data_IF_257537473030
#
_entry.id   IF_257537473030
#
_cell.length_a   1.000
_cell.length_b   1.000
_cell.length_c   1.000
_cell.angle_alpha   90.00
_cell.angle_beta   90.00
_cell.angle_gamma   90.00
#
_symmetry.space_group_name_H-M   'P 1'
#
loop_
_entity.id
_entity.type
_entity.pdbx_description
1 polymer ?
#
# COMPACT_ATOMS: atom_id res chain seq x y z
N UNK A 1 -7.03 0.81 11.40
CA UNK A 1 -6.58 0.43 12.11
C UNK A 1 -6.12 -1.19 12.16
N UNK A 2 -5.58 -2.20 11.48
CA UNK A 2 -5.45 -3.64 11.49
C UNK A 2 -5.28 -3.60 13.00
N UNK A 3 -6.29 -4.26 13.50
CA UNK A 3 -5.90 -4.97 14.93
C UNK A 3 -5.59 -5.75 14.54
N UNK A 4 -4.02 -5.72 15.28
CA UNK A 4 -3.28 -6.73 16.08
C UNK A 4 -3.95 -7.22 17.27
N UNK A 5 -4.75 -7.97 17.46
CA UNK A 5 -5.03 -8.86 18.47
C UNK A 5 -4.06 -9.52 19.56
N UNK A 6 -3.30 -8.62 19.76
CA UNK A 6 -1.82 -9.33 20.28
C UNK A 6 -2.61 -9.14 21.81
N UNK A 7 -3.36 -9.93 22.43
CA UNK A 7 -3.04 -9.93 23.80
C UNK A 7 -1.60 -10.76 24.47
N UNK A 8 -1.50 -10.00 25.37
CA UNK A 8 0.21 -10.05 25.43
C UNK A 8 0.91 -11.38 25.38
N UNK A 9 0.46 -12.22 25.24
CA UNK A 9 0.63 -13.72 25.39
C UNK A 9 0.86 -14.32 24.06
N UNK A 10 1.91 -14.64 23.26
CA UNK A 10 2.64 -15.02 22.13
C UNK A 10 1.81 -16.12 21.29
N UNK A 11 0.37 -16.40 21.84
CA UNK A 11 -0.54 -17.28 21.14
C UNK A 11 -1.80 -16.39 20.19
N UNK A 12 -1.30 -15.28 20.21
CA UNK A 12 -2.49 -14.27 19.86
C UNK A 12 -2.86 -14.70 17.99
N UNK A 13 -4.31 -14.55 18.14
CA UNK A 13 -4.69 -15.27 16.82
C UNK A 13 -4.72 -13.68 15.73
N UNK A 14 -4.02 -14.13 14.50
CA UNK A 14 -3.45 -13.02 13.54
C UNK A 14 -4.20 -12.90 12.42
N UNK A 15 -5.28 -12.49 12.12
CA UNK A 15 -6.09 -12.31 11.19
C UNK A 15 -5.40 -11.79 9.83
N UNK A 16 -5.23 -12.88 9.01
CA UNK A 16 -4.36 -12.47 7.25
C UNK A 16 -5.32 -12.09 6.40
N UNK A 17 -6.24 -12.50 6.21
CA UNK A 17 -7.06 -12.31 5.08
C UNK A 17 -8.69 -12.91 5.75
N UNK A 18 -9.58 -11.88 5.55
CA UNK A 18 -10.90 -12.16 5.57
C UNK A 18 -12.12 -11.68 4.42
N UNK A 19 -12.01 -12.10 3.24
CA UNK A 19 -12.67 -11.32 2.10
C UNK A 19 -13.96 -12.67 1.20
N UNK A 20 -14.65 -11.86 0.58
CA UNK A 20 -15.75 -12.57 -0.11
C UNK A 20 -15.37 -12.31 -1.79
N UNK A 21 -15.29 -13.16 -2.43
CA UNK A 21 -15.23 -12.46 -4.02
C UNK A 21 -16.44 -13.01 -4.72
N UNK A 22 -17.00 -12.04 -5.18
CA UNK A 22 -18.08 -12.68 -5.80
C UNK A 22 -17.84 -12.06 -7.64
N UNK A 23 -17.92 -12.66 -8.48
CA UNK A 23 -17.44 -12.01 -10.00
C UNK A 23 -16.02 -11.40 -10.19
N UNK A 24 -16.63 -10.34 -10.06
CA UNK A 24 -15.09 -9.55 -10.82
C UNK A 24 -14.59 -8.46 -9.58
N UNK A 25 -16.13 -8.59 -8.02
CA UNK A 25 -15.89 -7.72 -6.77
C UNK A 25 -15.44 -8.44 -5.86
N UNK A 26 -14.32 -7.62 -5.00
CA UNK A 26 -13.98 -8.13 -3.95
C UNK A 26 -14.28 -7.69 -2.75
N UNK A 27 -14.88 -7.95 -1.51
CA UNK A 27 -14.91 -7.20 -0.42
C UNK A 27 -14.41 -8.05 1.10
N UNK A 28 -13.92 -6.67 1.68
CA UNK A 28 -12.81 -7.26 3.03
C UNK A 28 -11.61 -7.06 3.20
N UNK A 29 -10.90 -7.54 4.23
CA UNK A 29 -10.10 -7.44 4.57
C UNK A 29 -9.08 -8.42 3.57
N UNK A 30 -8.00 -7.93 2.87
CA UNK A 30 -6.84 -8.57 2.05
C UNK A 30 -6.15 -7.74 1.14
N UNK A 31 -5.09 -8.23 0.45
CA UNK A 31 -3.80 -7.37 -0.01
C UNK A 31 -4.52 -6.65 -0.82
N UNK A 32 -3.70 -5.04 -0.71
CA UNK A 32 -4.27 -3.80 -1.79
C UNK A 32 -3.91 -3.93 -2.64
N UNK A 33 -4.70 -3.34 -3.99
CA UNK A 33 -4.41 -2.99 -5.15
C UNK A 33 -3.25 -2.21 -5.33
N UNK A 34 -2.21 -1.65 -4.84
CA UNK A 34 -0.73 -0.86 -5.12
C UNK A 34 0.09 -2.14 -4.88
N UNK A 35 -0.02 -3.46 -4.53
CA UNK A 35 0.39 -4.67 -4.30
C UNK A 35 0.61 -5.48 -5.25
N UNK A 36 1.91 -6.61 -6.08
CA UNK A 36 1.76 -6.64 -6.78
C UNK A 36 2.73 -8.63 -6.09
N UNK A 37 2.00 -9.46 -5.94
CA UNK A 37 2.00 -10.32 -5.42
C UNK A 37 2.67 -11.52 -6.26
N UNK A 38 2.49 -11.45 -7.43
CA UNK A 38 2.75 -11.81 -8.88
C UNK A 38 4.57 -11.80 -8.93
N UNK A 39 4.45 -10.11 -8.65
CA UNK A 39 6.67 -9.77 -8.97
C UNK A 39 7.11 -10.64 -7.57
N UNK A 40 6.80 -10.46 -6.28
CA UNK A 40 7.35 -11.23 -4.98
C UNK A 40 8.30 -12.48 -5.46
N UNK A 41 9.49 -12.01 -4.93
CA UNK A 41 10.07 -13.59 -5.29
C UNK A 41 10.23 -14.44 -4.00
N UNK A 42 10.01 -15.71 -4.21
CA UNK A 42 10.06 -16.70 -3.26
C UNK A 42 11.51 -16.59 -2.15
N UNK A 43 11.45 -15.59 -1.40
CA UNK A 43 12.96 -15.96 -0.60
C UNK A 43 12.57 -16.72 0.79
N UNK A 44 13.49 -16.92 1.65
CA UNK A 44 14.01 -17.75 2.34
C UNK A 44 13.25 -16.59 3.97
N UNK A 45 13.37 -15.34 3.59
CA UNK A 45 13.28 -14.26 4.37
C UNK A 45 11.53 -14.05 4.33
N UNK A 46 10.71 -13.89 4.93
CA UNK A 46 9.26 -14.04 4.58
C UNK A 46 8.54 -13.26 4.70
N UNK A 47 9.52 -11.72 5.15
CA UNK A 47 9.27 -10.13 4.73
C UNK A 47 9.51 -9.62 3.56
N UNK A 48 10.15 -10.69 2.63
CA UNK A 48 10.25 -10.43 1.24
C UNK A 48 11.74 -9.41 1.14
N UNK A 49 11.57 -8.35 0.10
CA UNK A 49 12.60 -7.60 -0.59
C UNK A 49 12.31 -5.85 0.46
N UNK A 50 13.10 -5.34 0.82
CA UNK A 50 12.88 -4.49 1.97
C UNK A 50 12.20 -3.26 0.82
N UNK A 51 12.08 -3.26 -0.49
CA UNK A 51 11.50 -1.87 -1.71
C UNK A 51 10.21 -2.78 -1.52
N UNK A 52 9.91 -3.47 -0.89
CA UNK A 52 9.03 -4.16 -2.15
C UNK A 52 7.02 -3.60 -1.40
N UNK A 53 6.21 -3.11 -2.42
CA UNK A 53 5.15 -2.86 -1.64
C UNK A 53 4.36 -4.27 -1.15
N UNK A 54 3.83 -4.02 0.19
CA UNK A 54 3.32 -4.97 0.84
C UNK A 54 2.28 -4.39 1.92
N UNK A 55 1.13 -4.57 1.67
CA UNK A 55 -0.32 -3.82 1.87
C UNK A 55 -1.26 -4.48 2.16
N UNK A 56 -2.17 -4.69 3.26
CA UNK A 56 -3.46 -5.05 3.83
C UNK A 56 -4.42 -4.33 4.34
N UNK A 57 -5.71 -4.09 3.79
CA UNK A 57 -6.79 -2.99 3.77
C UNK A 57 -7.61 -3.71 3.99
N UNK A 58 -8.97 -3.60 4.74
CA UNK A 58 -10.82 -3.76 3.91
C UNK A 58 -10.74 -2.90 2.91
N UNK A 59 -11.41 -3.45 1.54
CA UNK A 59 -11.37 -3.13 0.69
C UNK A 59 -12.67 -3.31 -0.15
N UNK A 60 -13.19 -2.30 -0.82
CA UNK A 60 -13.92 -2.77 -2.17
C UNK A 60 -13.31 -2.86 -3.52
N UNK A 61 -12.90 -3.68 -4.13
CA UNK A 61 -11.96 -3.82 -5.35
C UNK A 61 -12.96 -4.50 -6.63
N UNK A 62 -12.94 -3.91 -7.44
CA UNK A 62 -13.03 -4.45 -8.48
C UNK A 62 -12.39 -4.73 -9.99
N UNK A 63 -12.26 -5.88 -10.46
CA UNK A 63 -10.96 -6.21 -11.31
C UNK A 63 -12.05 -6.65 -12.45
N UNK A 64 -11.42 -5.96 -13.84
CA UNK A 64 -11.87 -6.18 -14.98
C UNK A 64 -10.92 -7.11 -15.56
N UNK A 65 -12.00 -8.37 -16.67
CA UNK A 65 -10.86 -9.45 -17.12
C UNK A 65 -11.29 -9.55 -18.39
N UNK A 66 -12.07 -8.86 -19.37
CA UNK A 66 -13.04 -9.13 -20.34
C UNK A 66 -11.95 -8.67 -21.65
N UNK A 67 -10.85 -8.58 -21.10
CA UNK A 67 -9.76 -8.60 -22.91
C UNK A 67 -8.42 -9.50 -22.33
N UNK A 68 -8.38 -10.43 -23.61
CA UNK A 68 -7.64 -11.03 -23.71
C UNK A 68 -5.89 -10.75 -23.07
N UNK A 69 -5.31 -11.14 -22.11
CA UNK A 69 -4.16 -10.55 -21.71
C UNK A 69 -3.78 -9.38 -20.76
N UNK A 70 -4.67 -8.91 -21.15
CA UNK A 70 -5.41 -7.75 -19.81
C UNK A 70 -5.96 -7.89 -18.49
N UNK A 71 -5.81 -7.20 -17.40
CA UNK A 71 -6.24 -7.05 -15.84
C UNK A 71 -6.22 -5.47 -15.93
N UNK A 72 -7.40 -5.25 -15.27
CA UNK A 72 -7.77 -3.50 -14.55
C UNK A 72 -8.08 -4.13 -13.26
N UNK A 73 -7.93 -3.42 -12.42
CA UNK A 73 -8.46 -2.94 -10.79
C UNK A 73 -8.50 -2.01 -10.90
N UNK A 74 -9.70 -1.31 -9.76
CA UNK A 74 -10.01 -0.26 -8.97
C UNK A 74 -10.37 -0.89 -7.96
N UNK A 75 -9.71 -0.03 -6.77
CA UNK A 75 -10.17 -0.28 -5.24
C UNK A 75 -9.95 1.03 -4.49
N UNK A 76 -11.38 1.30 -3.63
CA UNK A 76 -11.30 1.53 -2.51
C UNK A 76 -10.99 1.02 -1.12
N UNK A 77 -9.98 1.58 -0.43
CA UNK A 77 -9.20 0.89 0.93
C UNK A 77 -9.18 1.79 1.91
N UNK A 78 -9.55 1.19 2.72
CA UNK A 78 -9.43 1.86 4.45
C UNK A 78 -8.14 2.00 4.76
N UNK A 79 -7.65 3.81 4.79
CA UNK A 79 -6.46 3.70 4.93
C UNK A 79 -5.99 3.73 6.08
N UNK A 80 -4.39 3.75 6.57
CA UNK A 80 -3.79 3.97 7.87
C UNK A 80 -2.49 4.34 7.52
N UNK A 81 -2.77 5.22 8.49
CA UNK A 81 -1.38 6.63 8.34
C UNK A 81 -0.65 6.56 8.97
N UNK A 82 0.75 6.85 9.49
CA UNK A 82 1.11 6.69 10.27
C UNK A 82 2.16 8.05 9.96
N UNK A 83 2.64 8.79 11.38
CA UNK A 83 3.34 10.11 11.04
C UNK A 83 3.92 10.48 12.38
N UNK A 84 5.30 10.69 11.87
CA UNK A 84 6.02 11.82 12.95
C UNK A 84 5.55 12.68 13.75
N UNK A 85 4.87 12.63 15.08
CA UNK A 85 3.86 14.16 15.39
C UNK A 85 5.02 15.09 16.28
N UNK A 86 4.45 16.39 16.78
CA UNK A 86 5.56 17.57 17.71
C UNK A 86 4.31 17.36 18.50
N UNK A 87 4.69 18.49 19.51
CA UNK A 87 3.89 18.76 20.51
C UNK A 87 2.49 19.92 20.01
N UNK A 88 2.35 20.21 18.65
CA UNK A 88 1.33 20.94 18.47
C UNK A 88 0.69 19.94 17.15
N UNK A 89 1.34 19.22 16.53
CA UNK A 89 0.40 18.16 15.69
C UNK A 89 0.69 16.95 16.18
N UNK A 90 -1.36 16.29 15.47
CA UNK A 90 -1.28 14.80 15.64
C UNK A 90 -2.13 14.34 14.75
N UNK A 91 -2.08 12.98 14.04
CA UNK A 91 -2.54 12.60 13.68
C UNK A 91 -3.99 11.97 13.56
N UNK A 92 -5.19 12.68 12.65
CA UNK A 92 -6.31 12.70 13.40
C UNK A 92 -7.07 11.33 12.76
N UNK A 93 -7.94 11.06 12.79
CA UNK A 93 -8.81 10.20 11.93
C UNK A 93 -8.98 10.13 10.87
N UNK A 94 -8.69 9.32 9.93
CA UNK A 94 -9.06 9.37 8.54
C UNK A 94 -10.34 9.75 8.04
N UNK A 95 -9.96 10.96 6.70
CA UNK A 95 -11.82 11.42 6.71
C UNK A 95 -11.90 10.44 5.16
N UNK A 96 -10.81 10.18 4.75
CA UNK A 96 -11.26 10.08 2.95
C UNK A 96 -10.07 7.94 3.02
N UNK A 97 -10.73 7.52 2.21
CA UNK A 97 -10.22 6.42 1.70
C UNK A 97 -9.47 6.55 0.81
N UNK A 98 -8.09 5.92 0.88
CA UNK A 98 -7.13 5.26 -0.45
C UNK A 98 -7.40 4.93 -1.51
N UNK A 99 -7.36 5.29 -2.80
CA UNK A 99 -7.66 4.77 -3.95
C UNK A 99 -7.01 4.06 -4.83
N UNK A 100 -7.09 2.79 -4.95
CA UNK A 100 -5.57 2.36 -5.72
C UNK A 100 -6.17 1.76 -7.24
N UNK A 101 -5.38 1.90 -8.24
CA UNK A 101 -5.75 1.11 -9.78
C UNK A 101 -4.37 0.59 -10.31
N UNK A 102 -4.47 -0.29 -10.95
CA UNK A 102 -3.74 -1.11 -11.89
C UNK A 102 -4.41 -1.75 -12.95
N UNK A 103 -3.08 -1.50 -14.35
CA UNK A 103 -3.07 -2.31 -15.18
C UNK A 103 -2.04 -3.53 -15.78
N UNK A 104 -2.29 -4.74 -15.75
CA UNK A 104 -1.43 -5.50 -16.27
C UNK A 104 -1.62 -6.32 -17.82
N UNK A 105 -0.38 -6.48 -17.93
CA UNK A 105 -0.48 -7.40 -19.32
C UNK A 105 0.06 -8.77 -19.27
N UNK A 106 -0.12 -9.58 -19.09
CA UNK A 106 0.48 -11.03 -19.06
C UNK A 106 0.36 -12.15 -20.53
N UNK A 107 1.51 -12.29 -21.10
CA UNK A 107 1.76 -12.82 -21.83
C UNK A 107 1.86 -14.02 -21.70
N UNK A 108 2.07 -15.07 -20.41
CA UNK A 108 1.52 -16.29 -20.48
C UNK A 108 0.82 -16.29 -19.06
N UNK A 109 1.28 -17.52 -18.43
CA UNK A 109 0.63 -17.98 -16.81
C UNK A 109 1.50 -17.47 -15.49
N UNK A 110 2.51 -17.11 -16.29
CA UNK A 110 3.58 -17.28 -15.36
C UNK A 110 4.54 -15.53 -15.53
N UNK A 111 4.08 -14.65 -16.46
CA UNK A 111 5.18 -13.56 -16.81
C UNK A 111 3.96 -12.26 -17.06
N UNK A 112 4.11 -11.38 -16.58
CA UNK A 112 3.59 -10.59 -16.58
C UNK A 112 3.89 -8.97 -15.98
N UNK A 113 3.64 -7.90 -16.50
CA UNK A 113 3.96 -6.05 -16.75
C UNK A 113 2.49 -5.84 -16.04
N UNK A 114 3.35 -4.83 -14.59
CA UNK A 114 1.96 -4.48 -14.06
C UNK A 114 2.57 -2.91 -13.66
N UNK A 115 1.40 -1.80 -14.11
CA UNK A 115 1.62 -0.73 -13.61
C UNK A 115 0.62 -0.16 -13.09
N UNK A 116 0.59 0.26 -11.66
CA UNK A 116 -0.23 0.49 -10.28
C UNK A 116 0.06 2.18 -9.89
N UNK A 117 -1.04 2.54 -9.51
CA UNK A 117 -1.30 3.83 -8.80
C UNK A 117 -1.75 4.03 -7.94
N UNK A 118 -1.57 4.88 -6.59
CA UNK A 118 -2.05 4.81 -5.29
C UNK A 118 -2.55 6.26 -5.52
N UNK A 119 -3.63 7.03 -4.89
CA UNK A 119 -3.57 8.88 -4.16
C UNK A 119 -4.52 8.39 -2.55
N UNK A 120 -4.07 9.15 -1.85
CA UNK A 120 -4.90 9.16 -0.56
C UNK A 120 -4.76 10.37 0.06
N UNK A 121 -5.51 10.94 1.09
CA UNK A 121 -5.30 11.84 1.98
C UNK A 121 -5.17 11.30 3.27
N UNK A 122 -4.58 12.46 3.83
CA UNK A 122 -3.21 11.94 5.17
C UNK A 122 -4.16 13.25 5.90
N UNK A 123 -5.12 13.04 7.15
CA UNK A 123 -5.82 14.44 7.82
C UNK A 123 -4.33 14.19 8.97
N UNK A 124 -4.39 15.30 9.63
CA UNK A 124 -3.90 15.65 11.01
C UNK A 124 -4.53 16.76 11.00
N UNK A 125 -4.38 17.30 12.78
CA UNK A 125 -4.86 18.25 13.44
C UNK A 125 -3.71 18.84 14.16
N UNK A 126 -3.70 20.28 13.81
CA UNK A 126 -3.30 20.83 14.99
C UNK A 126 -3.72 21.07 16.20
N UNK A 127 -2.95 20.93 17.38
CA UNK A 127 -3.69 21.29 18.58
C UNK A 127 -3.77 22.60 19.03
N UNK A 128 -3.15 23.18 18.75
CA UNK A 128 -3.23 24.67 19.31
C UNK A 128 -4.53 25.34 18.81
N UNK A 129 -4.77 25.14 17.57
CA UNK A 129 -6.03 25.85 16.39
C UNK A 129 -7.43 25.03 16.55
N UNK A 130 -7.00 23.80 17.17
CA UNK A 130 -8.05 22.71 17.28
C UNK A 130 -8.97 22.40 15.23
N UNK A 131 -7.96 22.73 14.00
CA UNK A 131 -7.90 22.03 12.61
C UNK A 131 -7.55 21.41 12.25
N UNK A 132 -8.73 20.55 11.50
CA UNK A 132 -8.11 19.38 10.83
C UNK A 132 -7.79 20.20 9.71
N UNK A 133 -6.34 19.17 9.03
CA UNK A 133 -5.96 19.70 7.98
C UNK A 133 -5.73 18.16 6.92
N UNK A 134 -5.28 18.52 5.83
CA UNK A 134 -5.03 17.50 5.01
C UNK A 134 -3.94 17.49 4.09
N UNK A 135 -3.45 16.32 3.72
CA UNK A 135 -1.53 16.06 3.21
C UNK A 135 -2.54 15.51 1.75
N UNK A 136 -2.27 15.48 0.58
CA UNK A 136 -2.47 14.51 -0.79
C UNK A 136 -0.72 13.50 -0.21
N UNK A 137 -1.10 12.27 -0.59
CA UNK A 137 0.15 11.46 -0.95
C UNK A 137 -1.03 10.91 -1.85
N UNK A 138 0.33 10.29 -2.92
CA UNK A 138 0.61 10.03 -3.71
C UNK A 138 1.62 8.30 -4.57
N UNK A 139 1.27 7.45 -5.01
CA UNK A 139 2.41 6.42 -5.27
C UNK A 139 1.83 5.84 -6.88
N UNK A 140 3.20 5.82 -7.34
CA UNK A 140 3.37 5.42 -8.58
C UNK A 140 3.75 3.79 -8.70
N UNK A 141 3.83 2.75 -9.23
CA UNK A 141 4.58 1.12 -9.09
C UNK A 141 4.62 0.55 -10.84
N UNK A 142 5.85 0.35 -11.16
CA UNK A 142 5.87 -0.69 -11.86
C UNK A 142 6.41 -2.01 -11.52
N UNK A 143 5.80 -2.94 -11.79
CA UNK A 143 6.24 -4.25 -11.61
C UNK A 143 6.25 -5.65 -12.54
N UNK A 144 7.06 -6.21 -12.79
CA UNK A 144 7.33 -7.46 -13.34
C UNK A 144 7.56 -8.44 -13.13
N UNK A 145 7.42 -9.71 -13.77
CA UNK A 145 7.74 -10.81 -13.55
C UNK A 145 8.12 -11.90 -15.13
N UNK A 146 9.53 -12.35 -15.54
CA UNK A 146 9.42 -13.05 -16.79
C UNK A 146 10.51 -14.45 -16.24
N UNK A 147 9.38 -15.57 -16.75
CA UNK A 147 9.80 -16.73 -17.06
C UNK A 147 10.57 -16.75 -18.32
N UNK A 148 11.94 -17.11 -17.99
CA UNK A 148 12.87 -17.33 -18.78
C UNK A 148 12.65 -18.68 -19.08
N UNK A 149 11.92 -19.66 -20.18
CA UNK A 149 12.51 -21.41 -20.08
C UNK A 149 11.86 -21.66 -18.52
N UNK A 150 12.17 -22.96 -18.48
CA UNK A 150 11.94 -24.00 -17.46
C UNK A 150 12.55 -23.67 -15.90
N UNK A 151 13.62 -22.85 -15.86
CA UNK A 151 14.65 -23.24 -15.17
C UNK A 151 14.81 -21.32 -14.18
N UNK A 152 14.61 -20.65 -15.09
CA UNK A 152 14.66 -19.15 -14.78
C UNK A 152 13.54 -17.98 -14.63
N UNK A 153 13.50 -17.68 -13.15
CA UNK A 153 12.37 -16.55 -13.28
C UNK A 153 13.54 -15.40 -12.45
N UNK A 154 12.56 -14.17 -13.15
CA UNK A 154 13.10 -12.71 -12.88
C UNK A 154 11.85 -12.21 -12.58
N UNK A 155 12.21 -11.49 -11.30
CA UNK A 155 11.27 -10.46 -10.75
C UNK A 155 11.39 -9.09 -10.48
N UNK A 156 11.08 -8.02 -10.63
CA UNK A 156 11.26 -6.69 -10.53
C UNK A 156 10.28 -5.80 -10.01
N UNK A 157 10.58 -4.89 -9.40
CA UNK A 157 9.33 -3.97 -8.81
C UNK A 157 10.35 -2.47 -8.65
N UNK A 158 9.54 -1.50 -8.87
CA UNK A 158 9.89 0.15 -8.53
C UNK A 158 8.63 0.61 -8.16
N UNK A 159 8.97 1.65 -7.39
CA UNK A 159 7.35 2.40 -6.44
C UNK A 159 8.53 3.38 -5.96
N UNK A 160 7.89 4.55 -6.51
CA UNK A 160 7.82 6.02 -6.25
C UNK A 160 6.78 6.76 -5.60
N UNK A 161 6.24 7.62 -4.32
CA UNK A 161 6.11 8.12 -4.29
C UNK A 161 6.10 9.02 -2.96
N UNK A 162 4.66 9.80 -2.67
CA UNK A 162 5.06 10.78 -1.61
C UNK A 162 3.91 10.14 -0.65
N UNK A 163 3.89 9.85 1.00
CA UNK A 163 3.67 9.53 1.74
C UNK A 163 3.14 8.30 2.02
N UNK A 164 3.60 7.44 1.45
CA UNK A 164 3.52 5.95 1.01
C UNK A 164 4.20 4.64 1.81
N UNK A 165 4.67 5.12 3.16
CA UNK A 165 5.32 4.45 3.87
C UNK A 165 4.55 3.00 4.42
N UNK A 166 3.74 3.45 4.72
CA UNK A 166 2.33 2.41 5.28
C UNK A 166 2.11 1.07 4.14
N UNK A 167 2.88 1.21 2.64
CA UNK A 167 2.51 0.89 1.86
C UNK A 167 4.11 -0.26 1.29
N UNK A 168 5.34 0.49 1.84
CA UNK A 168 6.69 0.00 1.93
C UNK A 168 6.81 -1.14 3.04
N UNK A 169 7.61 -2.08 2.94
CA UNK A 169 7.71 -3.04 3.87
C UNK A 169 8.09 -3.17 4.68
N UNK A 170 9.38 -2.34 4.64
CA UNK A 170 10.44 -1.98 5.88
C UNK A 170 9.94 -0.88 6.37
N UNK A 171 9.29 0.02 6.33
CA UNK A 171 9.44 1.52 6.58
C UNK A 171 7.83 1.66 6.87
N UNK A 172 6.48 0.75 6.93
CA UNK A 172 5.39 0.45 7.89
C UNK A 172 5.71 0.50 8.92
N UNK A 173 4.55 1.48 9.57
CA UNK A 173 4.70 1.66 10.78
C UNK A 173 5.99 2.44 11.59
N UNK A 174 6.82 2.52 10.75
CA UNK A 174 8.14 3.43 11.24
C UNK A 174 7.49 5.25 11.51
N UNK A 175 6.11 5.72 11.24
CA UNK A 175 5.84 7.09 11.50
C UNK A 175 6.18 8.04 10.06
N UNK A 176 6.67 7.38 9.17
CA UNK A 176 7.02 8.34 8.15
C UNK A 176 6.26 8.93 6.79
N UNK A 177 4.74 8.46 7.06
CA UNK A 177 3.73 9.03 6.03
C UNK A 177 3.99 10.70 5.81
N UNK A 178 3.82 10.89 7.06
CA UNK A 178 3.99 12.45 6.45
C UNK A 178 4.77 12.85 8.50
N UNK A 179 5.25 14.13 7.91
CA UNK A 179 6.30 14.53 9.58
C UNK A 179 6.25 16.53 9.51
N UNK A 180 6.32 16.89 10.38
CA UNK A 180 6.34 18.57 10.29
C UNK A 180 6.80 18.75 9.48
N UNK A 181 6.45 19.95 8.63
CA UNK A 181 6.98 20.51 7.57
C UNK A 181 7.95 21.65 8.39
N UNK A 182 9.32 21.14 7.72
CA UNK A 182 10.80 22.05 8.27
C UNK A 182 10.44 23.87 7.86
N UNK A 183 9.75 24.09 6.77
CA UNK A 183 9.74 25.48 6.45
C UNK A 183 8.53 26.15 6.81
N UNK A 184 7.15 25.28 7.15
CA UNK A 184 5.77 25.75 7.42
C UNK A 184 5.95 25.68 8.93
N UNK A 185 6.17 26.23 9.77
CA UNK A 185 5.41 26.13 10.86
C UNK A 185 4.13 25.61 11.09
N UNK A 186 3.87 24.58 12.01
CA UNK A 186 1.70 24.37 11.87
C UNK A 186 1.63 23.23 11.07
N UNK A 187 2.18 23.35 10.32
CA UNK A 187 2.19 22.07 8.67
C UNK A 187 2.53 21.11 8.97
N UNK A 188 2.17 19.84 7.26
CA UNK A 188 2.62 18.77 7.80
C UNK A 188 3.20 18.60 6.87
N UNK A 189 4.06 17.93 6.02
CA UNK A 189 4.41 17.28 5.13
C UNK A 189 4.68 16.12 4.62
N UNK A 190 4.29 15.50 3.17
CA UNK A 190 4.26 13.89 2.38
C UNK A 190 5.68 13.94 2.58
N UNK A 191 6.61 12.31 2.83
CA UNK A 191 7.81 12.25 2.88
C UNK A 191 7.75 11.26 1.06
N UNK A 192 8.56 12.27 0.46
CA UNK A 192 9.06 11.49 -0.60
C UNK A 192 9.66 10.33 -0.36
N UNK A 193 9.75 8.72 -1.25
CA UNK A 193 9.89 7.47 -0.54
C UNK A 193 9.94 7.07 -2.24
N UNK A 194 11.23 5.76 -1.88
CA UNK A 194 11.59 4.89 -3.58
C UNK A 194 12.06 3.57 -2.67
N UNK A 195 11.22 2.34 -3.32
CA UNK A 195 11.54 1.36 -3.24
C UNK A 195 12.00 0.66 -4.65
N UNK A 196 12.86 -0.06 -4.55
CA UNK A 196 13.00 -1.36 -5.86
C UNK A 196 13.56 -2.40 -5.30
N UNK A 197 13.80 -3.73 -6.25
CA UNK A 197 14.26 -5.05 -5.66
C UNK A 197 14.10 -5.39 -7.58
#
# INVERSE_FOLDING_TARGET
AAGNFRDGSSKGFQLRNAYVSFRDITVGYTYGGFMDLGALPSTIDFQGPDGATFYRATQLAYTYKGLKNFRFNASIEMPSVDGTTNDGLTIAQQRMPDFTAYAQYGWNSKSHLRVGGLIRSMTYTDTQSDKAHAVTGFGVQASATFNLGRQWQVFGQATYGKGIGQYLNDISNLNVDIVPDPDNEGKMQALPMLGWY
#
